data_IF_091761934987
#
_entry.id   IF_091761934987
#
_cell.length_a   1.000
_cell.length_b   1.000
_cell.length_c   1.000
_cell.angle_alpha   90.00
_cell.angle_beta   90.00
_cell.angle_gamma   90.00
#
_symmetry.space_group_name_H-M   'P 1'
#
loop_
_entity.id
_entity.type
_entity.pdbx_description
1 polymer ?
#
# COMPACT_ATOMS: atom_id res chain seq x y z
N UNK A 1 15.59 -8.39 1.16
CA UNK A 1 16.59 -8.74 1.86
C UNK A 1 16.86 -9.98 1.72
N UNK A 2 15.59 -10.57 2.38
CA UNK A 2 15.46 -12.04 2.06
C UNK A 2 15.47 -13.18 0.56
N UNK A 3 14.92 -11.94 -0.04
CA UNK A 3 14.62 -12.62 -1.78
C UNK A 3 15.87 -12.29 -2.15
N UNK A 4 17.25 -11.72 -1.93
CA UNK A 4 18.49 -11.48 -2.57
C UNK A 4 19.22 -12.61 -2.25
N UNK A 5 19.02 -13.60 -1.28
CA UNK A 5 19.21 -14.80 -0.90
C UNK A 5 18.99 -16.05 -1.97
N UNK A 6 17.78 -15.81 -3.03
CA UNK A 6 17.43 -16.57 -3.83
C UNK A 6 17.77 -16.47 -4.92
N UNK A 7 18.11 -18.04 -5.69
CA UNK A 7 18.48 -17.59 -6.89
C UNK A 7 17.92 -16.84 -7.92
N UNK A 8 18.21 -16.21 -8.65
CA UNK A 8 17.32 -15.44 -9.42
C UNK A 8 16.09 -16.63 -10.75
N UNK A 9 16.50 -17.73 -10.98
CA UNK A 9 15.62 -18.36 -11.62
C UNK A 9 14.32 -19.53 -10.44
N UNK A 10 15.13 -19.43 -9.58
CA UNK A 10 13.98 -20.07 -8.00
C UNK A 10 13.30 -18.91 -7.26
N UNK A 11 13.58 -17.62 -7.66
CA UNK A 11 12.70 -16.62 -6.96
C UNK A 11 11.87 -15.95 -8.12
N UNK A 12 12.33 -16.32 -9.58
CA UNK A 12 10.89 -16.23 -10.58
C UNK A 12 10.07 -16.98 -10.87
N UNK A 13 10.60 -18.92 -10.56
CA UNK A 13 9.76 -19.85 -10.53
C UNK A 13 8.47 -19.66 -9.30
N UNK A 14 8.87 -19.05 -8.40
CA UNK A 14 7.72 -18.89 -7.02
C UNK A 14 6.99 -17.18 -7.57
N UNK A 15 7.81 -16.31 -8.11
CA UNK A 15 6.95 -15.06 -8.16
C UNK A 15 6.44 -14.80 -9.56
N UNK A 16 6.20 -15.80 -10.10
CA UNK A 16 5.18 -15.60 -11.24
C UNK A 16 3.85 -16.40 -11.87
N UNK A 17 3.32 -16.13 -12.04
CA UNK A 17 2.01 -16.39 -11.87
C UNK A 17 2.10 -17.44 -13.36
N UNK A 18 1.07 -18.75 -13.42
CA UNK A 18 0.95 -19.61 -14.40
C UNK A 18 0.65 -18.78 -16.02
N UNK A 19 -0.20 -17.90 -15.86
CA UNK A 19 -0.29 -16.91 -16.76
C UNK A 19 0.40 -16.58 -17.06
N UNK A 20 2.03 -16.60 -17.33
CA UNK A 20 3.04 -16.20 -17.77
C UNK A 20 3.64 -16.78 -17.89
N UNK A 21 4.12 -17.79 -17.22
CA UNK A 21 4.69 -19.15 -17.40
C UNK A 21 4.82 -20.41 -17.97
N UNK A 22 3.38 -20.49 -17.57
CA UNK A 22 2.83 -21.38 -18.33
C UNK A 22 2.18 -22.51 -16.92
N UNK A 23 1.15 -23.45 -17.23
CA UNK A 23 0.56 -24.21 -15.83
C UNK A 23 1.26 -25.30 -16.00
N UNK A 24 2.43 -25.60 -16.32
CA UNK A 24 3.09 -27.10 -15.88
C UNK A 24 4.38 -26.89 -15.30
N UNK A 25 5.04 -27.34 -14.35
CA UNK A 25 6.68 -27.29 -14.27
C UNK A 25 7.50 -27.36 -14.94
N UNK A 26 7.44 -27.83 -15.72
CA UNK A 26 8.43 -27.78 -17.82
C UNK A 26 8.15 -26.23 -18.15
N UNK A 27 6.98 -26.01 -18.49
CA UNK A 27 6.93 -25.14 -19.00
C UNK A 27 7.13 -23.61 -18.43
N UNK A 28 7.31 -23.58 -17.37
CA UNK A 28 7.67 -22.30 -16.35
C UNK A 28 9.28 -22.34 -16.44
N UNK A 29 9.86 -23.86 -16.31
CA UNK A 29 11.35 -23.94 -16.56
C UNK A 29 11.59 -23.54 -17.18
N UNK A 30 10.90 -23.84 -19.00
CA UNK A 30 11.29 -23.39 -20.41
C UNK A 30 11.43 -21.68 -20.26
N UNK A 31 10.32 -21.38 -19.83
CA UNK A 31 10.49 -20.02 -20.04
C UNK A 31 10.96 -19.24 -18.71
N UNK A 32 11.49 -19.08 -18.12
CA UNK A 32 12.42 -18.77 -16.65
C UNK A 32 13.79 -19.10 -17.44
N UNK A 33 14.23 -20.05 -17.99
CA UNK A 33 15.02 -20.54 -18.28
C UNK A 33 15.66 -19.40 -19.98
N UNK A 34 14.66 -19.36 -20.20
CA UNK A 34 14.52 -18.54 -21.70
C UNK A 34 14.81 -17.12 -21.42
N UNK A 35 14.56 -16.75 -20.37
CA UNK A 35 14.85 -14.98 -19.73
C UNK A 35 16.15 -14.96 -19.43
N UNK A 36 16.89 -15.98 -19.28
CA UNK A 36 18.53 -16.19 -19.00
C UNK A 36 18.57 -16.35 -17.34
N UNK A 37 17.76 -16.89 -16.56
CA UNK A 37 17.97 -17.02 -15.64
C UNK A 37 17.76 -18.70 -15.06
N UNK A 38 18.48 -19.63 -15.53
CA UNK A 38 18.55 -20.90 -15.11
C UNK A 38 18.11 -21.46 -14.02
N UNK A 39 16.55 -22.51 -14.23
CA UNK A 39 16.33 -23.26 -13.01
C UNK A 39 15.85 -24.78 -13.62
N UNK A 40 15.97 -25.30 -12.39
CA UNK A 40 15.51 -26.68 -12.89
C UNK A 40 13.82 -27.32 -12.28
N UNK A 41 13.67 -28.40 -13.07
CA UNK A 41 12.21 -28.89 -12.06
C UNK A 41 12.37 -29.53 -10.47
N UNK A 42 13.26 -30.41 -10.91
CA UNK A 42 14.18 -30.98 -10.06
C UNK A 42 14.44 -30.30 -8.62
N UNK A 43 15.54 -29.14 -8.88
CA UNK A 43 15.84 -28.09 -8.08
C UNK A 43 14.75 -27.53 -7.10
N UNK A 44 13.48 -27.21 -7.99
CA UNK A 44 12.25 -26.64 -6.99
C UNK A 44 11.77 -27.52 -6.79
N UNK A 45 11.58 -28.80 -7.02
CA UNK A 45 11.17 -30.04 -6.25
C UNK A 45 11.52 -30.30 -5.23
N UNK A 46 12.95 -30.55 -5.11
CA UNK A 46 13.75 -30.48 -4.22
C UNK A 46 13.38 -29.88 -3.09
N UNK A 47 13.86 -28.45 -3.25
CA UNK A 47 12.97 -27.20 -2.44
C UNK A 47 11.52 -27.29 -1.91
N UNK A 48 10.64 -27.36 -2.85
CA UNK A 48 9.14 -28.20 -2.49
C UNK A 48 9.61 -28.83 -1.28
N UNK A 49 10.07 -30.10 -1.49
CA UNK A 49 9.84 -31.13 -0.45
C UNK A 49 10.91 -31.03 0.80
N UNK A 50 11.98 -30.22 1.26
CA UNK A 50 12.84 -29.80 2.28
C UNK A 50 11.90 -28.54 2.81
N UNK A 51 11.21 -27.88 2.46
CA UNK A 51 9.96 -26.85 3.15
C UNK A 51 9.12 -27.57 3.46
N UNK A 52 8.70 -29.10 3.09
CA UNK A 52 7.34 -29.20 3.23
C UNK A 52 5.90 -28.97 2.59
N UNK A 53 6.55 -28.36 1.08
CA UNK A 53 5.44 -28.50 0.57
C UNK A 53 5.28 -29.29 -0.86
N UNK A 54 4.07 -29.17 -1.44
CA UNK A 54 3.47 -30.03 -2.34
C UNK A 54 4.01 -28.94 -3.77
N UNK A 55 4.53 -27.96 -3.59
CA UNK A 55 4.99 -27.53 -5.28
C UNK A 55 5.29 -25.71 -4.39
N UNK A 56 6.28 -25.52 -4.85
CA UNK A 56 6.63 -23.81 -5.04
C UNK A 56 6.21 -23.14 -6.11
N UNK A 57 5.91 -23.53 -7.53
CA UNK A 57 5.68 -22.87 -8.04
C UNK A 57 4.38 -21.73 -8.43
N UNK A 58 4.25 -20.88 -8.87
CA UNK A 58 3.49 -19.78 -9.32
C UNK A 58 2.51 -19.51 -7.55
N UNK A 59 3.42 -19.21 -6.93
CA UNK A 59 2.90 -19.05 -5.29
C UNK A 59 3.31 -17.30 -5.78
N UNK A 60 2.67 -16.71 -5.82
CA UNK A 60 3.06 -15.24 -6.48
C UNK A 60 2.68 -14.47 -5.28
N UNK A 61 3.90 -13.64 -4.90
CA UNK A 61 3.61 -12.30 -3.45
C UNK A 61 5.24 -12.48 -3.06
N UNK A 62 4.73 -11.56 -2.16
CA UNK A 62 6.47 -11.20 -1.26
C UNK A 62 6.74 -12.20 -0.02
N UNK A 63 5.36 -13.18 -0.07
CA UNK A 63 5.24 -13.75 1.31
C UNK A 63 5.60 -15.14 1.79
N UNK A 64 5.45 -15.95 0.28
CA UNK A 64 6.81 -17.57 -0.11
C UNK A 64 8.05 -17.14 -0.33
N UNK A 65 8.33 -16.40 -1.38
CA UNK A 65 10.30 -15.33 -1.49
C UNK A 65 10.86 -15.22 0.16
N UNK A 66 9.68 -14.64 0.90
CA UNK A 66 10.44 -14.32 2.40
C UNK A 66 10.32 -15.35 3.45
N UNK A 67 9.60 -16.17 3.10
CA UNK A 67 9.64 -17.97 3.78
C UNK A 67 10.85 -18.67 3.49
N UNK A 68 11.14 -18.90 2.15
CA UNK A 68 11.99 -19.62 1.19
C UNK A 68 13.43 -19.00 1.81
N UNK A 69 13.36 -17.73 1.78
CA UNK A 69 14.92 -16.87 2.15
C UNK A 69 15.17 -16.76 3.88
N UNK A 70 14.31 -16.79 4.38
CA UNK A 70 14.34 -16.86 5.93
C UNK A 70 14.71 -17.97 6.01
N UNK A 71 13.95 -19.33 5.65
CA UNK A 71 14.22 -20.76 5.89
C UNK A 71 15.89 -20.93 5.65
N UNK A 72 16.36 -21.10 4.25
CA UNK A 72 17.62 -20.97 3.82
C UNK A 72 18.59 -20.29 4.96
N UNK A 73 18.31 -18.96 5.37
CA UNK A 73 19.34 -18.78 6.72
C UNK A 73 19.39 -19.01 7.85
N UNK A 74 17.84 -19.19 8.28
CA UNK A 74 18.26 -20.07 9.66
C UNK A 74 18.47 -21.31 9.37
N UNK A 75 17.87 -22.54 8.43
CA UNK A 75 18.68 -23.61 8.14
C UNK A 75 19.81 -23.54 7.89
N UNK A 76 20.75 -22.54 7.56
CA UNK A 76 22.23 -22.71 7.23
C UNK A 76 23.07 -22.37 8.65
N UNK A 77 22.33 -21.60 9.56
CA UNK A 77 22.81 -21.09 11.17
C UNK A 77 22.20 -21.91 12.28
N UNK A 78 21.08 -23.02 12.20
CA UNK A 78 20.57 -23.61 13.24
C UNK A 78 20.67 -24.77 12.93
N UNK A 79 20.66 -25.37 12.10
CA UNK A 79 20.45 -26.83 11.56
C UNK A 79 19.46 -26.85 10.08
N UNK A 80 19.66 -27.73 8.86
CA UNK A 80 19.33 -27.95 8.08
C UNK A 80 18.12 -28.55 8.23
N UNK A 81 18.10 -29.47 9.13
CA UNK A 81 16.72 -30.15 9.29
C UNK A 81 15.43 -29.55 9.99
N UNK A 82 15.71 -28.74 10.61
CA UNK A 82 14.44 -27.63 10.87
C UNK A 82 14.08 -26.93 9.51
N UNK A 83 14.35 -26.84 8.41
CA UNK A 83 14.07 -25.57 7.26
C UNK A 83 12.73 -25.86 6.94
N UNK A 84 11.64 -26.92 7.27
CA UNK A 84 10.44 -27.44 6.94
C UNK A 84 10.18 -26.66 8.14
N UNK A 85 10.13 -26.03 9.66
CA UNK A 85 10.28 -25.10 11.01
C UNK A 85 9.58 -23.84 10.40
N UNK A 86 11.44 -23.45 9.73
CA UNK A 86 11.88 -22.26 9.54
C UNK A 86 11.00 -21.79 8.28
N UNK A 87 10.48 -22.40 7.93
CA UNK A 87 9.71 -22.09 6.71
C UNK A 87 8.15 -21.67 7.07
N UNK A 88 7.62 -22.58 7.56
CA UNK A 88 5.96 -22.66 8.35
C UNK A 88 6.21 -21.42 9.26
N UNK A 89 6.78 -21.14 10.20
CA UNK A 89 7.23 -20.00 11.22
C UNK A 89 7.42 -18.86 10.71
N UNK A 90 8.01 -18.74 9.73
CA UNK A 90 8.33 -17.30 8.61
C UNK A 90 7.00 -17.06 7.94
N UNK A 91 6.18 -18.01 7.21
CA UNK A 91 4.50 -17.83 7.13
C UNK A 91 3.50 -17.01 8.01
N UNK A 92 3.95 -18.04 9.36
CA UNK A 92 2.52 -17.62 10.07
C UNK A 92 2.67 -16.42 10.72
N UNK A 93 3.90 -15.82 10.91
CA UNK A 93 4.81 -14.54 11.67
C UNK A 93 4.18 -13.51 10.44
N UNK A 94 4.26 -13.46 8.84
CA UNK A 94 3.73 -12.89 8.07
C UNK A 94 2.51 -12.89 8.33
N UNK A 95 1.53 -13.78 8.07
CA UNK A 95 0.28 -13.59 8.26
C UNK A 95 -0.21 -13.06 9.79
N UNK A 96 0.43 -13.51 10.98
CA UNK A 96 0.00 -12.78 12.22
C UNK A 96 0.27 -10.99 11.96
N UNK A 97 1.49 -10.54 11.32
CA UNK A 97 1.89 -9.27 11.28
C UNK A 97 0.93 -8.77 10.25
N UNK A 98 0.27 -9.21 9.09
CA UNK A 98 -1.05 -9.12 8.11
C UNK A 98 -1.89 -9.10 8.92
N UNK A 99 -2.36 -9.87 10.11
CA UNK A 99 -3.61 -10.10 10.40
C UNK A 99 -3.35 -8.59 11.77
N UNK A 100 -2.62 -8.59 12.17
CA UNK A 100 -2.55 -7.20 13.45
C UNK A 100 -2.67 -5.98 12.37
N UNK A 101 -2.12 -5.95 11.99
CA UNK A 101 -2.16 -4.72 10.81
C UNK A 101 -3.30 -4.62 10.30
N UNK A 102 -4.34 -5.40 9.64
CA UNK A 102 -5.76 -5.64 9.68
C UNK A 102 -6.72 -5.21 10.66
N UNK A 103 -6.52 -5.71 11.98
CA UNK A 103 -7.10 -5.51 12.77
C UNK A 103 -7.50 -3.83 13.25
N UNK A 104 -5.66 -3.59 13.59
CA UNK A 104 -5.95 -2.28 13.94
C UNK A 104 -5.55 -1.01 12.84
N UNK A 105 -6.31 -1.36 11.44
CA UNK A 105 -7.09 -1.18 9.88
C UNK A 105 -8.38 -0.93 10.57
N UNK A 106 -8.91 -1.64 10.94
CA UNK A 106 -10.23 -1.84 10.73
C UNK A 106 -10.80 -1.41 12.18
N UNK A 107 -10.45 -1.17 12.70
CA UNK A 107 -10.37 -0.35 14.06
C UNK A 107 -10.21 1.01 13.78
N UNK A 108 -9.65 2.02 13.23
CA UNK A 108 -9.05 2.99 12.72
C UNK A 108 -10.10 2.89 11.67
N UNK A 109 -10.34 2.27 10.56
CA UNK A 109 -11.45 2.60 9.91
C UNK A 109 -13.03 2.75 10.20
N UNK A 110 -13.24 1.94 11.31
CA UNK A 110 -14.39 2.45 11.86
C UNK A 110 -15.00 4.11 12.27
N UNK A 111 -13.51 4.41 12.85
CA UNK A 111 -13.27 5.58 13.99
C UNK A 111 -13.40 6.45 12.75
N UNK A 112 -12.66 6.81 11.77
CA UNK A 112 -12.78 7.60 10.59
C UNK A 112 -14.16 7.48 9.60
N UNK A 113 -14.81 6.12 9.41
CA UNK A 113 -16.33 6.09 8.52
C UNK A 113 -17.52 6.62 9.66
N UNK A 114 -17.45 6.49 11.14
CA UNK A 114 -17.94 7.20 12.26
C UNK A 114 -18.18 8.75 12.24
N UNK A 115 -16.37 8.77 12.10
CA UNK A 115 -16.23 10.56 12.19
C UNK A 115 -16.70 11.42 11.07
N UNK A 116 -16.42 10.94 10.01
CA UNK A 116 -17.02 11.54 8.58
C UNK A 116 -18.87 11.22 8.45
N UNK A 117 -19.53 10.27 8.86
CA UNK A 117 -20.39 10.17 8.87
C UNK A 117 -21.23 11.42 9.99
N UNK A 118 -20.42 11.15 10.97
CA UNK A 118 -21.01 11.82 12.11
C UNK A 118 -21.11 13.60 11.69
N UNK A 119 -19.71 14.12 11.02
CA UNK A 119 -20.03 15.34 9.88
C UNK A 119 -21.74 15.64 9.87
N UNK A 120 -22.18 14.61 8.88
CA UNK A 120 -23.65 14.72 8.34
C UNK A 120 -24.67 14.44 9.27
N UNK A 121 -24.44 12.96 9.80
CA UNK A 121 -25.53 12.58 10.91
C UNK A 121 -25.21 12.66 12.44
N UNK A 122 -25.04 13.51 13.26
CA UNK A 122 -24.42 13.61 14.25
C UNK A 122 -24.75 12.69 15.53
N UNK A 123 -26.01 11.92 15.49
CA UNK A 123 -26.28 10.55 16.22
C UNK A 123 -24.97 9.24 15.82
N UNK A 124 -24.56 9.15 14.35
CA UNK A 124 -23.32 8.15 13.97
C UNK A 124 -22.52 8.87 14.40
N UNK A 125 -21.66 9.35 14.61
CA UNK A 125 -20.46 10.05 15.56
C UNK A 125 -20.78 9.96 17.09
N UNK A 126 -21.14 9.23 17.34
CA UNK A 126 -21.30 8.86 18.80
C UNK A 126 -20.91 7.49 18.57
N UNK A 127 -19.23 7.25 19.24
CA UNK A 127 -18.66 5.63 19.44
C UNK A 127 -19.29 4.75 20.67
N UNK A 128 -20.03 5.02 21.48
CA UNK A 128 -20.61 4.32 22.46
C UNK A 128 -22.49 3.57 21.89
N UNK A 129 -22.74 4.49 20.64
CA UNK A 129 -24.11 3.72 19.91
C UNK A 129 -23.58 2.96 19.34
N UNK A 130 -24.81 1.35 19.66
CA UNK A 130 -24.58 0.59 19.30
C UNK A 130 -24.71 0.01 17.32
N UNK A 131 -25.87 1.03 17.44
CA UNK A 131 -26.16 1.03 15.95
C UNK A 131 -25.06 1.60 15.10
N UNK A 132 -24.25 2.55 15.36
CA UNK A 132 -23.13 3.01 14.84
C UNK A 132 -21.98 2.26 14.49
N UNK A 133 -21.27 1.54 15.90
CA UNK A 133 -20.68 0.54 15.74
C UNK A 133 -20.64 -0.67 15.12
N UNK A 134 -22.00 -1.60 15.10
CA UNK A 134 -22.40 -2.30 14.26
C UNK A 134 -21.97 -1.93 12.65
N UNK A 135 -22.71 -0.91 12.41
CA UNK A 135 -22.82 -0.76 10.49
C UNK A 135 -21.57 -0.26 10.28
N UNK A 136 -20.70 0.86 11.13
CA UNK A 136 -19.21 0.83 10.72
C UNK A 136 -18.67 0.01 10.27
N UNK A 137 -18.34 -0.95 11.17
CA UNK A 137 -17.73 -2.67 11.85
C UNK A 137 -18.11 -3.00 10.61
N UNK A 138 -19.47 -3.63 10.38
CA UNK A 138 -19.94 -4.54 9.16
C UNK A 138 -19.50 -3.90 8.30
N UNK A 139 -19.55 -2.57 7.79
CA UNK A 139 -19.21 -2.02 6.44
C UNK A 139 -17.67 -1.63 6.01
N UNK A 140 -16.63 -1.78 7.22
CA UNK A 140 -15.18 -1.89 6.85
C UNK A 140 -14.94 -3.45 6.87
N UNK A 141 -15.40 -4.14 7.65
CA UNK A 141 -14.92 -5.83 7.38
C UNK A 141 -15.87 -6.04 5.75
N UNK A 142 -16.70 -6.06 5.55
CA UNK A 142 -17.32 -6.09 4.42
C UNK A 142 -16.64 -5.47 3.47
N UNK A 143 -15.60 -3.96 2.95
CA UNK A 143 -14.40 -3.86 2.34
C UNK A 143 -13.73 -4.71 2.34
N UNK A 144 -12.99 -4.70 3.25
CA UNK A 144 -12.00 -5.77 3.54
C UNK A 144 -12.45 -7.00 2.85
N UNK A 145 -13.52 -8.34 2.62
CA UNK A 145 -13.60 -9.22 2.38
C UNK A 145 -14.01 -8.66 0.89
N UNK A 146 -14.85 -7.86 0.91
CA UNK A 146 -14.41 -7.42 -0.79
C UNK A 146 -13.00 -7.07 -1.63
N UNK A 147 -12.22 -6.50 -1.20
CA UNK A 147 -11.01 -6.24 -1.81
C UNK A 147 -10.46 -7.70 -1.47
N UNK A 148 -10.86 -9.14 -0.84
CA UNK A 148 -10.06 -10.28 -1.17
C UNK A 148 -11.15 -10.66 -2.06
N UNK A 149 -12.11 -10.69 -2.68
CA UNK A 149 -12.69 -11.74 -3.27
C UNK A 149 -12.37 -11.12 -4.32
N UNK A 150 -12.25 -9.69 -4.83
CA UNK A 150 -11.41 -9.37 -6.15
C UNK A 150 -9.99 -9.83 -6.48
N UNK A 151 -9.15 -10.11 -5.00
CA UNK A 151 -7.92 -10.17 -5.24
C UNK A 151 -8.01 -11.68 -5.83
N UNK A 152 -8.86 -12.74 -5.40
CA UNK A 152 -8.93 -13.69 -5.60
C UNK A 152 -9.30 -14.53 -7.40
N UNK A 153 -10.66 -13.47 -7.53
CA UNK A 153 -11.26 -13.38 -8.82
C UNK A 153 -10.07 -12.91 -10.21
N UNK A 154 -10.08 -12.24 -9.69
CA UNK A 154 -8.80 -11.05 -11.08
C UNK A 154 -7.41 -12.16 -11.10
N UNK A 155 -8.05 -12.44 -12.75
CA UNK A 155 -6.67 -13.37 -13.33
C UNK A 155 -5.29 -12.83 -12.82
N UNK A 156 -5.29 -11.66 -12.82
CA UNK A 156 -4.40 -10.65 -13.18
C UNK A 156 -3.13 -10.27 -11.69
N UNK A 157 -4.55 -10.77 -10.51
CA UNK A 157 -3.93 -11.17 -8.86
C UNK A 157 -4.08 -9.68 -8.08
N UNK A 158 -5.38 -8.90 -8.84
CA UNK A 158 -5.79 -8.08 -7.99
C UNK A 158 -4.82 -6.79 -7.57
N UNK A 159 -3.70 -7.18 -7.65
CA UNK A 159 -2.65 -6.45 -7.04
C UNK A 159 -2.22 -5.33 -7.82
N UNK A 160 -2.99 -5.75 -9.51
CA UNK A 160 -1.93 -4.74 -10.50
C UNK A 160 -3.55 -3.49 -10.46
N UNK A 161 -4.62 -3.78 -10.26
CA UNK A 161 -5.34 -2.82 -9.92
C UNK A 161 -5.02 -1.58 -8.64
N UNK A 162 -4.37 -2.71 -7.41
CA UNK A 162 -4.20 -1.82 -6.30
C UNK A 162 -3.13 -1.27 -6.46
N UNK A 163 -2.34 -1.57 -7.27
CA UNK A 163 -0.28 -0.65 -7.24
C UNK A 163 -0.43 0.99 -7.39
N UNK A 164 -1.50 1.14 -8.58
CA UNK A 164 -1.10 2.35 -8.86
C UNK A 164 -1.92 3.37 -8.05
N UNK A 165 -2.78 2.72 -7.28
CA UNK A 165 -3.97 3.57 -6.44
C UNK A 165 -2.95 3.45 -5.00
N UNK A 166 -2.37 2.36 -4.61
CA UNK A 166 -1.79 2.70 -3.25
C UNK A 166 -0.34 3.87 -3.15
N UNK A 167 0.14 4.00 -4.32
CA UNK A 167 1.37 4.70 -4.42
C UNK A 167 0.97 6.19 -4.63
N UNK A 168 -0.19 6.48 -5.32
CA UNK A 168 -0.67 7.72 -5.61
C UNK A 168 -1.27 8.24 -3.95
N UNK A 169 -1.75 7.18 -3.28
CA UNK A 169 -2.37 8.19 -2.16
C UNK A 169 -1.59 8.09 -0.95
N UNK A 170 -0.54 6.98 -0.97
CA UNK A 170 0.67 7.57 -0.35
C UNK A 170 1.39 8.78 -0.34
N UNK A 171 1.61 9.12 -1.71
CA UNK A 171 2.12 10.48 -1.66
C UNK A 171 1.36 11.96 -1.10
N UNK A 172 -0.02 11.30 -1.29
CA UNK A 172 -0.84 12.57 -1.32
C UNK A 172 -1.00 12.51 0.28
N UNK A 173 -1.33 11.29 1.10
CA UNK A 173 -1.36 11.66 2.58
C UNK A 173 0.01 12.13 3.12
N UNK A 174 1.24 12.21 2.42
CA UNK A 174 2.42 12.25 3.26
C UNK A 174 2.65 13.84 3.28
N UNK A 175 1.44 14.06 1.59
CA UNK A 175 1.72 15.66 1.29
C UNK A 175 0.61 16.75 2.27
N UNK A 176 -0.38 16.06 2.74
CA UNK A 176 -1.27 15.81 4.13
C UNK A 176 -0.61 16.30 5.28
N UNK A 177 0.09 15.40 5.39
CA UNK A 177 0.53 15.27 6.56
C UNK A 177 1.79 15.97 6.92
N UNK A 178 2.76 16.64 6.13
CA UNK A 178 4.20 17.28 6.04
C UNK A 178 3.07 18.87 5.97
N UNK A 179 2.25 18.76 5.31
CA UNK A 179 1.26 20.53 5.21
C UNK A 179 0.92 20.38 7.00
N UNK A 180 0.40 19.29 7.67
CA UNK A 180 0.03 19.65 8.96
C UNK A 180 0.82 20.25 9.95
N UNK A 181 2.05 18.96 9.81
CA UNK A 181 3.00 19.31 10.42
C UNK A 181 4.13 20.58 10.37
N UNK A 182 3.90 21.42 9.03
CA UNK A 182 3.89 22.53 8.71
C UNK A 182 3.37 23.79 9.68
N UNK A 183 2.07 23.15 9.47
CA UNK A 183 1.10 24.31 10.09
C UNK A 183 1.31 24.03 11.55
N UNK A 184 1.45 23.38 12.46
CA UNK A 184 1.88 22.75 14.01
C UNK A 184 3.26 23.64 14.13
N UNK A 185 3.99 23.59 13.63
CA UNK A 185 5.20 24.22 13.61
C UNK A 185 5.15 25.94 14.11
N UNK A 186 4.74 26.48 12.84
CA UNK A 186 3.74 27.74 12.82
C UNK A 186 3.23 28.36 14.19
N UNK A 187 2.14 27.53 13.95
CA UNK A 187 1.54 27.32 15.41
C UNK A 187 2.16 28.03 16.50
N UNK A 188 3.10 27.11 17.26
CA UNK A 188 3.74 26.94 17.72
C UNK A 188 4.99 27.55 18.11
N UNK A 189 5.07 28.64 17.21
CA UNK A 189 5.66 30.01 17.72
C UNK A 189 7.49 29.53 16.80
N UNK A 190 7.13 28.30 16.19
CA UNK A 190 8.61 27.44 15.57
C UNK A 190 9.08 27.82 14.41
N UNK A 191 8.27 28.65 13.91
CA UNK A 191 8.69 29.02 12.28
C UNK A 191 10.02 28.65 11.69
N UNK A 192 10.67 29.20 12.66
CA UNK A 192 12.56 28.90 12.23
C UNK A 192 12.83 27.49 11.42
N UNK A 193 12.12 26.63 12.04
CA UNK A 193 12.13 25.02 12.19
C UNK A 193 10.97 24.58 10.73
N UNK A 194 9.92 25.37 10.15
CA UNK A 194 9.16 24.65 8.97
C UNK A 194 10.12 24.98 8.10
N UNK A 195 11.19 25.21 7.28
CA UNK A 195 11.92 24.56 6.44
C UNK A 195 12.27 22.66 6.20
N UNK A 196 11.79 22.61 7.18
CA UNK A 196 12.44 20.95 7.79
C UNK A 196 10.93 19.93 6.89
N UNK A 197 9.74 20.73 6.93
CA UNK A 197 8.45 20.18 6.70
C UNK A 197 8.61 20.71 5.44
N UNK A 198 8.65 22.08 5.08
CA UNK A 198 8.43 22.99 4.03
C UNK A 198 9.21 22.02 2.47
N UNK A 199 10.15 22.33 2.67
CA UNK A 199 11.27 21.52 1.71
C UNK A 199 10.71 20.50 1.20
N UNK A 200 10.70 18.85 2.07
CA UNK A 200 9.87 17.82 1.36
C UNK A 200 8.46 18.11 0.84
N UNK A 201 7.82 18.67 1.72
CA UNK A 201 6.87 19.12 1.21
C UNK A 201 6.58 19.85 0.19
N UNK A 202 7.35 20.77 -0.47
CA UNK A 202 7.09 21.13 -1.81
C UNK A 202 7.91 20.85 -2.61
N UNK A 203 9.05 19.62 -2.30
CA UNK A 203 9.50 18.36 -3.66
C UNK A 203 8.16 17.50 -3.52
N UNK A 204 7.67 16.86 -2.88
CA UNK A 204 6.55 15.69 -2.63
C UNK A 204 5.33 16.44 -3.64
N UNK A 205 5.07 17.91 -3.22
CA UNK A 205 3.77 18.49 -4.03
C UNK A 205 3.86 18.71 -5.25
N UNK A 206 5.64 19.23 -6.03
CA UNK A 206 5.94 18.92 -6.86
C UNK A 206 5.86 18.16 -8.01
N UNK A 207 6.39 16.61 -7.67
CA UNK A 207 6.34 15.62 -8.04
C UNK A 207 5.25 14.69 -8.70
N UNK A 208 4.05 14.86 -7.04
CA UNK A 208 3.10 14.39 -7.25
C UNK A 208 2.23 14.90 -7.92
N UNK A 209 1.97 16.07 -7.95
CA UNK A 209 1.22 17.08 -9.30
C UNK A 209 1.63 17.18 -10.67
N UNK A 210 2.67 16.55 -10.66
CA UNK A 210 3.32 16.39 -12.26
C UNK A 210 3.09 15.13 -12.19
N UNK A 211 3.21 14.11 -11.44
CA UNK A 211 2.40 12.53 -11.83
C UNK A 211 1.13 12.49 -11.89
N UNK A 212 0.27 12.72 -11.12
CA UNK A 212 -0.86 13.20 -11.59
C UNK A 212 -1.44 13.95 -12.55
N UNK A 213 -0.80 15.02 -13.15
CA UNK A 213 -1.09 15.77 -14.11
C UNK A 213 -0.77 14.50 -15.24
N UNK A 214 0.11 14.03 -15.32
CA UNK A 214 0.37 13.37 -16.68
C UNK A 214 -0.80 11.83 -16.52
N UNK A 215 -0.97 11.43 -15.13
CA UNK A 215 -1.44 10.56 -15.33
C UNK A 215 -3.44 10.98 -15.64
N UNK A 216 -3.89 12.31 -15.65
CA UNK A 216 -4.86 12.74 -15.81
C UNK A 216 -4.62 12.92 -17.89
N UNK A 217 -4.03 13.64 -18.04
CA UNK A 217 -3.66 14.64 -19.43
C UNK A 217 -3.27 13.75 -20.09
N UNK A 218 -2.24 12.62 -20.02
CA UNK A 218 -0.82 12.24 -21.20
C UNK A 218 -2.34 11.17 -21.69
N UNK A 219 -1.71 11.60 -23.16
CA UNK A 219 -2.28 10.47 -24.42
C UNK A 219 -1.85 9.14 -24.54
N UNK A 220 -0.56 9.47 -23.85
CA UNK A 220 0.42 8.17 -24.02
C UNK A 220 -0.61 6.79 -23.36
N UNK A 221 -0.70 5.84 -23.91
CA UNK A 221 -1.46 4.43 -23.03
C UNK A 221 -0.61 3.46 -22.17
N UNK A 222 0.51 3.91 -21.95
CA UNK A 222 1.30 3.48 -20.52
C UNK A 222 1.14 4.56 -19.55
N UNK A 223 1.05 5.71 -19.87
CA UNK A 223 0.90 6.97 -18.66
C UNK A 223 -0.72 7.18 -18.33
N UNK A 224 -1.32 7.34 -18.81
CA UNK A 224 -2.73 7.98 -18.81
C UNK A 224 -3.88 7.00 -18.65
N UNK A 225 -4.47 7.13 -17.27
CA UNK A 225 -5.19 6.60 -17.14
C UNK A 225 -6.55 6.68 -18.15
N UNK A 226 -7.36 8.04 -18.63
CA UNK A 226 -8.53 8.15 -19.76
C UNK A 226 -8.10 7.45 -20.84
N UNK A 227 -6.86 7.74 -20.98
CA UNK A 227 -5.88 6.94 -22.57
C UNK A 227 -6.14 5.80 -22.96
N UNK A 228 -5.59 5.07 -21.64
CA UNK A 228 -5.56 3.36 -21.64
C UNK A 228 -6.96 3.11 -21.59
N UNK A 229 -7.69 3.83 -20.80
CA UNK A 229 -9.58 3.61 -20.82
C UNK A 229 -10.27 3.62 -22.36
N UNK A 230 -9.61 4.50 -23.45
CA UNK A 230 -9.98 4.71 -24.03
C UNK A 230 -8.86 3.90 -25.57
N UNK A 231 -7.88 3.69 -25.34
CA UNK A 231 -7.43 2.70 -26.03
C UNK A 231 -8.27 1.13 -25.95
N UNK A 232 -8.40 0.72 -24.87
CA UNK A 232 -9.02 -0.41 -24.37
C UNK A 232 -10.50 -0.42 -25.09
N UNK A 233 -11.15 0.28 -24.51
CA UNK A 233 -12.83 0.74 -24.79
C UNK A 233 -12.52 0.41 -26.47
N UNK A 234 -11.72 1.34 -27.41
CA UNK A 234 -11.95 1.00 -29.28
C UNK A 234 -10.99 -0.06 -29.01
N UNK A 235 -10.41 -0.94 -28.72
CA UNK A 235 -9.95 -2.16 -29.47
C UNK A 235 -10.83 -3.33 -28.83
N UNK A 236 -11.72 -3.08 -27.55
CA UNK A 236 -13.12 -3.77 -27.34
C UNK A 236 -14.14 -3.65 -28.90
N UNK A 237 -14.38 -2.28 -28.60
CA UNK A 237 -15.70 -1.84 -29.51
C UNK A 237 -15.27 -2.59 -31.20
N UNK A 238 -13.78 -2.59 -31.57
CA UNK A 238 -13.00 -2.86 -32.72
C UNK A 238 -13.29 -4.44 -32.51
N UNK A 239 -13.18 -5.18 -31.91
CA UNK A 239 -13.08 -6.93 -31.63
C UNK A 239 -11.28 -7.44 -31.66
N UNK A 240 -10.92 -6.63 -31.69
CA UNK A 240 -9.26 -6.97 -31.76
C UNK A 240 -8.78 -7.29 -30.87
N UNK A 241 -9.32 -7.90 -29.45
CA UNK A 241 -8.89 -8.33 -28.60
C UNK A 241 -9.05 -9.76 -28.36
N UNK A 242 -8.06 -10.57 -27.56
CA UNK A 242 -8.24 -12.07 -27.78
C UNK A 242 -9.22 -12.36 -26.98
N UNK A 243 -10.09 -13.35 -26.85
CA UNK A 243 -11.64 -13.27 -25.78
C UNK A 243 -11.12 -13.33 -24.60
N UNK A 244 -9.99 -13.52 -24.23
CA UNK A 244 -9.75 -13.82 -22.59
C UNK A 244 -9.36 -12.56 -22.05
N UNK A 245 -8.91 -11.61 -22.96
CA UNK A 245 -8.84 -10.41 -22.93
C UNK A 245 -10.17 -9.10 -22.65
N UNK A 246 -11.08 -9.63 -23.74
CA UNK A 246 -12.00 -8.95 -23.76
C UNK A 246 -13.24 -9.28 -22.91
N UNK A 247 -13.14 -10.34 -22.65
CA UNK A 247 -14.06 -10.99 -21.34
C UNK A 247 -14.04 -10.02 -20.17
N UNK A 248 -12.44 -9.25 -19.59
CA UNK A 248 -12.25 -8.83 -18.73
C UNK A 248 -11.95 -7.61 -18.75
N UNK A 249 -12.61 -6.55 -20.04
CA UNK A 249 -11.86 -4.97 -20.63
C UNK A 249 -13.08 -4.69 -20.02
N UNK A 250 -14.08 -4.70 -20.23
CA UNK A 250 -15.10 -3.54 -19.36
C UNK A 250 -14.60 -3.39 -17.72
N UNK A 251 -14.44 -4.33 -17.54
CA UNK A 251 -14.07 -3.93 -15.89
C UNK A 251 -12.86 -3.18 -15.39
N UNK A 252 -11.54 -3.53 -16.20
CA UNK A 252 -10.31 -2.93 -16.39
C UNK A 252 -10.81 -1.34 -17.15
N UNK A 253 -11.75 -1.11 -18.25
CA UNK A 253 -11.78 -0.02 -18.64
C UNK A 253 -12.46 1.35 -17.00
N UNK A 254 -13.22 0.71 -16.71
CA UNK A 254 -14.12 0.56 -15.55
C UNK A 254 -13.11 1.63 -14.34
N UNK A 255 -12.19 0.65 -14.01
CA UNK A 255 -11.21 0.79 -12.85
C UNK A 255 -9.92 1.77 -13.54
N UNK A 256 -9.70 1.74 -14.82
CA UNK A 256 -8.66 2.78 -15.01
C UNK A 256 -9.36 4.04 -15.05
N UNK A 257 -10.80 4.22 -15.54
CA UNK A 257 -11.26 5.66 -15.52
C UNK A 257 -11.98 5.89 -13.99
N UNK A 258 -12.12 5.24 -12.72
CA UNK A 258 -12.20 5.70 -11.47
C UNK A 258 -10.90 6.04 -11.01
N UNK A 259 -9.47 5.23 -11.31
CA UNK A 259 -8.65 5.31 -11.06
C UNK A 259 -8.68 6.84 -11.24
N UNK A 260 -8.46 7.02 -12.74
CA UNK A 260 -8.99 8.77 -13.35
C UNK A 260 -8.97 9.94 -11.91
N UNK A 261 -10.46 9.49 -11.96
CA UNK A 261 -11.25 10.32 -11.08
C UNK A 261 -10.85 10.25 -9.68
N UNK A 262 -10.63 9.07 -8.79
CA UNK A 262 -9.65 8.96 -7.86
C UNK A 262 -8.56 10.32 -7.96
N UNK A 263 -7.47 10.32 -8.40
CA UNK A 263 -6.44 11.02 -9.16
C UNK A 263 -7.39 12.60 -8.89
N UNK A 264 -7.50 13.10 -9.62
CA UNK A 264 -8.24 14.28 -9.65
C UNK A 264 -8.97 14.52 -8.08
N UNK A 265 -9.47 13.46 -7.78
CA UNK A 265 -10.28 14.18 -6.19
C UNK A 265 -9.46 14.62 -5.01
N UNK A 266 -8.15 13.14 -5.24
CA UNK A 266 -6.82 13.04 -4.27
C UNK A 266 -6.35 14.50 -4.08
N UNK A 267 -5.71 14.84 -5.42
CA UNK A 267 -5.28 15.82 -5.98
C UNK A 267 -5.84 17.43 -5.32
N UNK A 268 -6.91 17.27 -5.83
CA UNK A 268 -7.85 19.01 -5.22
C UNK A 268 -7.64 18.87 -3.69
N UNK A 269 -7.99 17.40 -2.92
CA UNK A 269 -7.55 17.69 -1.66
C UNK A 269 -6.39 18.28 -0.92
N UNK A 270 -4.90 17.36 -1.46
CA UNK A 270 -4.26 17.69 -1.49
C UNK A 270 -3.60 19.18 -1.65
N UNK A 271 -3.78 19.93 -2.49
CA UNK A 271 -4.06 21.43 -2.98
C UNK A 271 -4.85 22.68 -2.03
N UNK A 272 -6.01 21.85 -1.62
CA UNK A 272 -7.51 22.77 -0.63
C UNK A 272 -6.76 22.25 0.71
N UNK A 273 -5.56 21.26 0.71
CA UNK A 273 -5.25 21.43 1.86
C UNK A 273 -3.80 22.21 2.51
N UNK A 274 -2.73 22.24 1.31
CA UNK A 274 -1.53 23.35 1.23
C UNK A 274 -1.89 24.47 1.01
N UNK A 275 -3.07 24.70 0.72
CA UNK A 275 -3.64 26.25 0.23
C UNK A 275 -4.06 26.47 1.91
N UNK A 276 -4.85 25.88 2.56
CA UNK A 276 -5.21 26.27 3.61
C UNK A 276 -3.83 26.47 5.05
N UNK A 277 -3.35 25.30 4.61
CA UNK A 277 -1.88 25.72 5.39
C UNK A 277 -1.32 27.07 5.49
N UNK A 278 -1.35 27.60 3.80
CA UNK A 278 -0.42 28.52 3.22
C UNK A 278 -1.03 29.39 3.93
N UNK A 279 -2.33 29.84 3.66
CA UNK A 279 -3.68 30.82 4.40
C UNK A 279 -3.79 30.76 5.30
N UNK A 280 -3.12 29.84 6.62
CA UNK A 280 -3.17 30.08 7.87
C UNK A 280 -1.73 30.53 8.46
N UNK A 281 -0.44 29.98 7.65
CA UNK A 281 0.89 30.74 7.81
C UNK A 281 0.59 32.30 7.74
N UNK A 282 -0.07 32.59 6.39
CA UNK A 282 -0.04 34.16 6.16
C UNK A 282 -0.83 35.18 7.19
N UNK A 283 -1.72 34.27 7.95
CA UNK A 283 -2.90 34.90 8.75
C UNK A 283 -2.50 35.01 10.13
N UNK A 284 -1.29 34.22 10.34
CA UNK A 284 -0.20 34.24 11.06
C UNK A 284 0.72 35.18 11.54
N UNK A 285 1.63 35.10 10.21
CA UNK A 285 2.53 36.01 9.60
C UNK A 285 2.24 37.57 10.00
N UNK A 286 0.80 37.91 9.31
CA UNK A 286 -0.19 39.41 9.76
C UNK A 286 -0.63 39.45 11.35
N UNK A 287 -0.08 38.75 11.86
CA UNK A 287 -1.11 39.00 13.49
C UNK A 287 -2.21 38.40 13.63
N UNK A 288 -3.15 38.06 12.34
CA UNK A 288 -4.54 37.48 12.41
C UNK A 288 -4.89 36.56 13.27
N UNK A 289 -5.91 36.62 14.17
CA UNK A 289 -6.43 35.59 14.47
C UNK A 289 -6.48 33.94 14.02
N UNK A 290 -5.64 33.00 14.13
CA UNK A 290 -5.65 31.42 14.25
C UNK A 290 -6.63 30.53 14.71
N UNK A 291 -7.77 29.84 14.44
CA UNK A 291 -7.55 28.74 15.75
C UNK A 291 -6.75 27.92 16.16
N UNK A 292 -7.13 28.10 17.21
CA UNK A 292 -6.18 27.71 18.98
C UNK A 292 -5.90 26.05 18.37
N UNK A 293 -4.56 25.95 18.97
CA UNK A 293 -4.25 24.73 19.28
C UNK A 293 -5.35 23.89 19.91
N UNK A 294 -5.51 22.71 19.55
CA UNK A 294 -6.07 21.69 20.60
C UNK A 294 -5.21 20.53 21.44
N UNK A 295 -3.66 21.10 21.06
CA UNK A 295 -3.10 19.97 21.78
C UNK A 295 -2.67 20.15 23.08
N UNK A 296 -2.88 19.47 24.21
CA UNK A 296 -2.46 19.58 25.93
C UNK A 296 -0.90 20.62 26.17
N UNK A 297 -1.00 21.31 26.66
CA UNK A 297 0.47 22.19 26.84
C UNK A 297 1.25 21.17 27.74
N UNK A 298 2.67 21.25 26.69
CA UNK A 298 3.69 20.32 27.99
C UNK A 298 3.54 20.12 29.39
N UNK A 299 3.31 19.58 29.98
CA UNK A 299 3.70 19.56 31.10
C UNK A 299 5.27 18.43 32.04
N UNK A 300 5.76 19.03 32.36
CA UNK A 300 6.89 18.41 32.94
C UNK A 300 6.83 17.35 34.07
N UNK A 301 7.07 16.13 33.45
CA UNK A 301 7.04 14.85 34.00
C UNK A 301 7.54 15.52 35.71
N UNK A 302 6.67 14.78 36.67
CA UNK A 302 6.89 14.91 38.33
C UNK A 302 7.92 14.10 38.67
N UNK A 303 8.34 13.47 37.64
CA UNK A 303 9.40 12.05 38.75
C UNK A 303 10.22 12.69 39.14
N UNK A 304 10.58 13.73 40.44
CA UNK A 304 11.37 13.82 41.04
C UNK A 304 11.61 12.63 41.62
N UNK A 305 13.19 12.44 41.15
CA UNK A 305 13.72 10.94 42.03
C UNK A 305 14.87 10.38 41.85
N UNK A 306 15.52 10.27 40.58
CA UNK A 306 16.58 9.69 40.21
C UNK A 306 17.85 10.47 40.86
N UNK A 307 18.92 9.91 41.35
CA UNK A 307 19.83 11.17 41.84
C UNK A 307 21.00 11.25 40.49
N UNK A 308 21.27 12.23 40.27
CA UNK A 308 22.03 12.79 39.12
C UNK A 308 23.02 12.27 39.19
N UNK A 309 24.04 10.96 39.29
CA UNK A 309 25.36 10.74 39.75
C UNK A 309 25.89 11.66 39.07
N UNK A 310 26.70 12.22 40.39
CA UNK A 310 27.79 12.93 40.71
C UNK A 310 28.86 12.72 39.62
N UNK A 311 29.38 13.11 38.26
CA UNK A 311 30.43 13.32 37.57
C UNK A 311 31.29 14.49 38.41
N UNK A 312 32.28 13.44 38.89
CA UNK A 312 33.78 14.56 39.33
C UNK A 312 34.70 14.38 38.06
#
# INVERSE_FOLDING_TARGET
IAATLLDPGVYFAINTGAGIVGSTPEAAVQTITGWGFPVTAQQMQSLAQEMGERTLFARTGGAPSLAVGMASIFGNSFGRGLLAVWYHFAIMFEAVFILTTLDAGTRVGRFMLQDLIGQVWKPFGRTSWYPSVLTASTLVVAAWGYFLYIGVIDPNGGVNILWPLFGIANQMLAAIALSVATGILIKSGKARYAFVTLAPLAWLALITTTAAWQKIVSTDVRIGFFAAANDLAAKLAAGTLPAARAAVAPQLIFNQRLDGWLTVLFTAIVWFVIIDMLRMWARRARGLPVIQSSEAPYQVTRLQGLPQGSRA
#
